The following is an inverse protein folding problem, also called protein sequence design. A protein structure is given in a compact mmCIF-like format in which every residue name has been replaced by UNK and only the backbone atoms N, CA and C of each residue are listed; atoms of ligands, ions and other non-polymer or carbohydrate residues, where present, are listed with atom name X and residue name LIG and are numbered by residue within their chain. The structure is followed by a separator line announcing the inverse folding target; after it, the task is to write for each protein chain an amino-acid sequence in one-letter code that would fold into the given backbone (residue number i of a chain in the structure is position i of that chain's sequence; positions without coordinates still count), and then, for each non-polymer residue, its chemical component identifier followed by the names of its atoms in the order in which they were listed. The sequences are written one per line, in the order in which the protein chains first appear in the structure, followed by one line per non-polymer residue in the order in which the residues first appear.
data_IF_643392588988
#
_entry.id   IF_643392588988
#
_cell.length_a   1.000
_cell.length_b   1.000
_cell.length_c   1.000
_cell.angle_alpha   90.00
_cell.angle_beta   90.00
_cell.angle_gamma   90.00
#
_symmetry.space_group_name_H-M   'P 1'
#
loop_
_entity.id
_entity.type
_entity.pdbx_description
1 polymer ?
#
# COMPACT_ATOMS: atom_id res chain seq x y z
N UNK A 1 16.13 -26.11 19.75
CA UNK A 1 15.38 -25.05 19.17
C UNK A 1 15.18 -23.77 19.91
N UNK A 2 15.92 -22.67 19.06
CA UNK A 2 16.17 -21.52 19.90
C UNK A 2 15.76 -20.30 19.19
N UNK A 3 14.52 -20.09 18.73
CA UNK A 3 13.86 -18.72 18.32
C UNK A 3 13.99 -17.71 19.72
N UNK A 4 14.83 -17.21 19.24
CA UNK A 4 14.95 -15.75 20.32
C UNK A 4 13.75 -14.66 19.28
N UNK A 5 12.24 -14.83 19.52
CA UNK A 5 11.79 -13.45 19.02
C UNK A 5 12.01 -12.43 19.53
N UNK A 6 12.92 -11.42 18.90
CA UNK A 6 12.93 -10.50 19.14
C UNK A 6 11.39 -9.61 19.00
N UNK A 7 11.51 -8.74 19.44
CA UNK A 7 9.94 -7.78 20.17
C UNK A 7 9.79 -7.22 18.88
N UNK A 8 9.12 -7.28 17.76
CA UNK A 8 8.96 -6.39 16.20
C UNK A 8 8.35 -5.15 16.95
N UNK A 9 8.27 -4.28 17.02
CA UNK A 9 7.99 -2.81 17.33
C UNK A 9 7.14 -2.98 16.44
N UNK A 10 5.69 -2.44 16.89
CA UNK A 10 4.66 -3.04 16.38
C UNK A 10 4.72 -1.34 15.31
N UNK A 11 5.16 -1.72 13.97
CA UNK A 11 5.30 -1.07 12.73
C UNK A 11 3.73 -0.99 12.21
N UNK A 12 3.10 0.70 12.61
CA UNK A 12 2.10 0.74 11.56
C UNK A 12 1.96 0.66 9.99
N UNK A 13 1.08 -0.20 9.34
CA UNK A 13 0.88 -0.45 8.18
C UNK A 13 0.03 0.70 7.36
N UNK A 14 0.29 1.52 6.62
CA UNK A 14 -0.53 2.22 5.82
C UNK A 14 -1.41 1.05 5.19
N UNK A 15 -2.86 1.97 4.30
CA UNK A 15 -3.72 0.76 3.76
C UNK A 15 -3.47 0.79 1.89
N UNK A 16 -3.59 -0.29 1.78
CA UNK A 16 -3.50 -0.12 0.34
C UNK A 16 -4.53 0.43 -0.39
N UNK A 17 -4.05 1.24 -1.68
CA UNK A 17 -4.98 1.81 -2.36
C UNK A 17 -5.40 0.94 -3.81
N UNK A 18 -6.30 1.05 -4.06
CA UNK A 18 -6.69 0.51 -5.69
C UNK A 18 -7.68 1.28 -6.58
N UNK A 19 -6.58 1.26 -7.59
CA UNK A 19 -6.95 2.26 -8.88
C UNK A 19 -7.74 1.37 -9.87
N UNK A 20 -8.36 1.85 -10.35
CA UNK A 20 -8.77 1.24 -11.78
C UNK A 20 -8.56 2.09 -12.88
N UNK A 21 -7.80 1.13 -14.16
CA UNK A 21 -6.79 1.93 -15.31
C UNK A 21 -7.59 0.62 -16.68
N UNK A 22 -8.65 2.00 -17.34
CA UNK A 22 -8.70 1.13 -19.05
C UNK A 22 -7.24 1.10 -19.79
N UNK A 23 -7.10 0.16 -20.46
CA UNK A 23 -6.77 -0.03 -21.81
C UNK A 23 -6.65 -0.23 -22.78
N UNK A 24 -6.66 -0.01 -23.46
CA UNK A 24 -7.30 -0.41 -25.37
C UNK A 24 -6.45 -1.35 -25.94
N UNK A 25 -6.84 -2.10 -26.67
CA UNK A 25 -6.28 -3.62 -27.11
C UNK A 25 -4.58 -3.31 -27.73
N UNK A 26 -4.42 -2.19 -28.11
CA UNK A 26 -3.21 -1.55 -28.78
C UNK A 26 -1.98 -1.36 -27.28
N UNK A 27 -2.99 -0.89 -26.40
CA UNK A 27 -1.61 -0.36 -25.27
C UNK A 27 -1.41 -1.69 -24.37
N UNK A 28 -2.47 -2.87 -24.25
CA UNK A 28 -2.40 -3.98 -23.97
C UNK A 28 -1.48 -4.75 -24.87
N UNK A 29 -1.07 -4.68 -25.98
CA UNK A 29 -0.28 -5.43 -27.32
C UNK A 29 0.77 -5.45 -26.54
N UNK A 30 1.42 -3.83 -26.53
CA UNK A 30 2.20 -3.46 -26.53
C UNK A 30 3.17 -2.91 -25.08
N UNK A 31 1.98 -3.00 -23.94
CA UNK A 31 2.19 -2.51 -23.06
C UNK A 31 2.58 -1.01 -22.81
N UNK A 32 2.55 -0.27 -21.86
CA UNK A 32 2.29 1.21 -21.72
C UNK A 32 2.68 1.42 -20.30
N UNK A 33 3.28 2.31 -20.02
CA UNK A 33 3.47 3.41 -19.23
C UNK A 33 2.76 4.44 -18.51
N UNK A 34 1.85 4.54 -17.87
CA UNK A 34 0.68 5.15 -17.30
C UNK A 34 1.23 6.02 -16.02
N UNK A 35 0.85 7.48 -15.80
CA UNK A 35 0.85 8.22 -14.04
C UNK A 35 -0.20 8.21 -13.28
N UNK A 36 -0.52 7.74 -12.35
CA UNK A 36 -1.38 7.85 -11.71
C UNK A 36 -1.35 8.86 -10.64
N UNK A 37 -2.12 9.79 -10.83
CA UNK A 37 -2.23 10.97 -9.54
C UNK A 37 -3.21 10.79 -8.46
N UNK A 38 -2.23 9.97 -7.72
CA UNK A 38 -3.34 9.57 -6.24
C UNK A 38 -3.59 10.78 -5.04
N UNK A 39 -4.67 10.70 -5.00
CA UNK A 39 -5.08 11.87 -3.41
C UNK A 39 -4.93 10.61 -1.77
N UNK A 40 -3.77 10.52 -1.63
CA UNK A 40 -3.63 9.73 -0.57
C UNK A 40 -3.21 10.28 0.65
N UNK A 41 -2.79 9.34 1.77
CA UNK A 41 -2.36 9.95 2.57
C UNK A 41 -1.13 9.51 2.57
N UNK A 42 0.16 10.48 2.85
CA UNK A 42 1.50 10.67 2.23
C UNK A 42 2.45 11.11 3.70
N UNK A 43 3.84 10.58 3.76
CA UNK A 43 4.11 11.58 5.25
C UNK A 43 4.26 12.68 5.32
N UNK A 44 4.11 12.90 6.67
CA UNK A 44 3.96 14.93 6.83
C UNK A 44 5.61 15.11 6.60
N UNK A 45 5.97 16.48 5.78
CA UNK A 45 7.22 17.02 5.47
C UNK A 45 7.54 17.79 6.72
N UNK A 46 6.90 18.19 7.15
CA UNK A 46 7.22 19.02 8.83
C UNK A 46 7.89 18.39 9.96
N UNK A 47 7.34 16.60 9.97
CA UNK A 47 7.97 16.05 10.86
C UNK A 47 8.45 14.61 10.33
N UNK A 48 8.91 14.80 8.98
CA UNK A 48 9.36 13.22 8.38
C UNK A 48 8.82 12.23 8.95
N UNK A 49 7.58 12.06 9.34
CA UNK A 49 6.32 11.12 9.79
C UNK A 49 6.57 10.40 11.23
N UNK A 50 7.37 11.06 11.87
CA UNK A 50 7.60 11.09 13.45
C UNK A 50 5.96 11.68 14.58
N UNK A 51 5.88 12.50 13.73
CA UNK A 51 4.41 12.63 14.38
C UNK A 51 4.74 14.25 15.09
N UNK A 52 5.72 14.65 15.69
CA UNK A 52 6.45 15.13 16.75
C UNK A 52 7.12 16.56 16.41
N UNK A 53 6.54 17.51 17.05
CA UNK A 53 7.19 19.06 16.48
C UNK A 53 8.94 19.02 16.88
N UNK A 54 9.80 19.55 15.92
CA UNK A 54 10.97 19.20 16.76
C UNK A 54 12.01 17.95 16.96
N UNK A 55 13.12 18.23 17.02
CA UNK A 55 14.12 16.96 17.27
C UNK A 55 13.79 16.06 18.61
N UNK A 56 13.42 17.15 19.64
CA UNK A 56 13.10 16.99 21.17
C UNK A 56 11.37 16.74 21.21
N UNK A 57 10.54 16.54 20.25
CA UNK A 57 8.73 16.21 20.75
C UNK A 57 8.81 14.80 20.89
N UNK A 58 9.62 13.41 20.97
CA UNK A 58 9.30 12.94 21.11
C UNK A 58 10.47 12.26 22.52
N UNK A 59 9.71 11.69 23.47
CA UNK A 59 10.75 10.78 24.52
C UNK A 59 10.61 9.27 24.76
N UNK A 60 11.55 8.41 24.35
CA UNK A 60 11.44 7.40 24.81
C UNK A 60 10.18 7.05 26.09
N UNK A 61 9.42 5.75 25.70
CA UNK A 61 8.45 5.77 26.52
C UNK A 61 9.12 5.06 28.33
N UNK A 62 9.08 5.66 29.17
CA UNK A 62 9.89 5.66 30.48
C UNK A 62 8.59 4.06 30.69
N UNK A 63 7.90 3.39 30.62
CA UNK A 63 7.40 2.29 31.02
C UNK A 63 8.09 1.32 30.28
N UNK A 64 8.38 0.99 29.09
CA UNK A 64 9.00 -0.14 28.31
C UNK A 64 10.38 0.42 27.73
N UNK A 65 10.98 1.24 28.18
CA UNK A 65 12.54 1.53 27.62
C UNK A 65 12.83 1.59 26.37
N UNK A 66 11.50 1.60 25.51
CA UNK A 66 11.76 1.83 23.78
C UNK A 66 11.56 0.79 23.16
N UNK A 67 11.05 -0.70 24.04
CA UNK A 67 10.83 -1.45 23.69
C UNK A 67 9.78 -1.67 23.25
N UNK A 68 8.19 -0.82 23.41
CA UNK A 68 6.90 -0.98 23.22
C UNK A 68 6.22 -1.87 23.94
N UNK A 69 6.50 -3.26 24.60
CA UNK A 69 5.91 -4.01 25.30
C UNK A 69 6.48 -4.66 26.39
N UNK A 70 5.68 -4.41 27.63
CA UNK A 70 5.94 -5.13 29.08
C UNK A 70 5.97 -6.73 29.27
N UNK A 71 6.73 -7.30 29.83
CA UNK A 71 6.48 -8.50 30.26
C UNK A 71 6.00 -8.60 31.59
N UNK A 72 4.49 -9.36 31.31
CA UNK A 72 3.94 -9.34 32.68
C UNK A 72 3.55 -10.90 32.88
N UNK A 73 4.07 -11.27 34.70
CA UNK A 73 4.37 -12.57 34.68
C UNK A 73 3.13 -12.76 36.09
N UNK A 74 2.15 -13.63 35.37
CA UNK A 74 1.16 -14.24 36.16
C UNK A 74 1.47 -15.39 36.34
N UNK A 75 0.61 -15.96 37.73
CA UNK A 75 0.90 -17.28 38.26
C UNK A 75 -0.97 -17.87 37.68
N UNK A 76 -0.05 -19.19 37.15
CA UNK A 76 -0.65 -19.86 36.55
C UNK A 76 -0.97 -21.48 37.32
N UNK A 77 -1.87 -22.58 36.73
CA UNK A 77 -2.01 -23.65 37.62
C UNK A 77 -0.72 -24.49 37.22
N UNK A 78 0.13 -24.06 36.46
CA UNK A 78 1.75 -24.90 35.58
C UNK A 78 2.52 -24.44 36.16
N UNK A 79 2.49 -23.14 37.10
CA UNK A 79 3.61 -22.74 37.63
C UNK A 79 3.91 -21.27 37.48
N UNK A 80 4.98 -20.25 37.34
CA UNK A 80 4.93 -18.53 36.80
C UNK A 80 5.35 -19.22 35.21
N UNK A 81 4.06 -18.07 34.59
CA UNK A 81 3.96 -17.89 33.05
C UNK A 81 4.14 -16.32 32.77
N UNK A 82 5.17 -16.34 31.65
CA UNK A 82 5.71 -14.83 31.54
C UNK A 82 5.14 -14.26 30.25
N UNK A 83 4.14 -13.42 30.09
CA UNK A 83 3.59 -13.05 28.66
C UNK A 83 4.01 -12.09 28.23
N UNK A 84 4.22 -11.26 26.67
CA UNK A 84 4.85 -10.06 26.68
C UNK A 84 3.51 -9.76 26.25
N UNK A 85 2.92 -8.29 26.82
CA UNK A 85 2.07 -7.62 26.73
C UNK A 85 2.45 -6.27 25.85
N UNK A 86 1.40 -5.44 24.97
CA UNK A 86 1.49 -4.31 24.59
C UNK A 86 2.22 -3.51 25.85
N UNK A 87 2.67 -2.21 25.46
CA UNK A 87 2.85 -1.61 26.77
C UNK A 87 1.63 -0.17 26.21
N UNK A 88 1.04 -0.03 27.59
CA UNK A 88 -0.50 0.58 27.57
C UNK A 88 -0.15 2.14 27.32
N UNK A 89 1.39 2.60 27.92
CA UNK A 89 1.45 3.98 28.09
C UNK A 89 1.78 4.58 26.15
N UNK A 90 2.65 3.93 25.71
CA UNK A 90 3.06 4.04 24.42
C UNK A 90 2.19 2.88 23.26
N UNK A 91 1.34 2.38 23.71
CA UNK A 91 0.40 1.98 22.46
C UNK A 91 1.24 0.58 21.42
N UNK A 92 2.75 0.13 22.19
CA UNK A 92 3.17 -0.52 20.87
C UNK A 92 4.43 0.20 20.30
N UNK A 93 4.40 1.56 20.33
CA UNK A 93 5.52 2.56 19.69
C UNK A 93 6.82 2.87 20.10
N UNK A 94 7.07 2.64 21.81
CA UNK A 94 8.01 2.83 22.34
C UNK A 94 8.14 4.08 22.59
N UNK A 95 7.93 4.75 21.87
CA UNK A 95 8.08 6.64 22.33
C UNK A 95 6.57 7.07 22.66
N UNK A 96 7.01 8.33 23.13
CA UNK A 96 5.49 9.15 23.32
C UNK A 96 6.20 10.13 23.01
N UNK A 97 5.39 10.78 22.57
CA UNK A 97 4.95 12.23 21.70
C UNK A 97 4.58 13.31 22.74
N UNK A 98 5.51 14.13 22.82
CA UNK A 98 5.49 15.30 24.08
C UNK A 98 4.58 17.33 23.71
N UNK A 99 5.36 17.13 22.23
CA UNK A 99 4.86 17.84 21.16
C UNK A 99 4.05 17.55 20.33
N UNK A 100 3.31 17.68 19.81
CA UNK A 100 2.82 17.17 18.75
C UNK A 100 3.03 18.02 17.42
N UNK A 101 2.98 17.32 16.31
CA UNK A 101 3.94 17.82 15.25
C UNK A 101 2.26 18.85 14.54
N UNK A 102 2.21 20.55 14.16
CA UNK A 102 1.06 21.34 14.10
C UNK A 102 0.57 20.87 12.79
N UNK A 103 1.33 20.41 11.62
CA UNK A 103 0.90 20.25 10.49
C UNK A 103 0.09 19.00 10.30
N UNK A 104 0.70 17.86 11.03
CA UNK A 104 -0.26 16.46 11.02
C UNK A 104 -1.09 16.26 12.42
N UNK A 105 -1.45 17.01 13.49
CA UNK A 105 -2.07 17.11 14.72
C UNK A 105 -1.48 15.50 15.32
N UNK A 106 -0.08 14.66 15.05
CA UNK A 106 0.64 14.25 15.60
C UNK A 106 0.59 12.86 15.14
N UNK A 107 -0.27 12.84 14.01
CA UNK A 107 -0.22 11.26 13.36
C UNK A 107 0.84 11.00 12.18
N UNK A 108 1.67 11.93 12.34
CA UNK A 108 2.94 11.51 10.89
C UNK A 108 2.69 11.85 9.70
N UNK A 109 1.36 11.83 8.87
CA UNK A 109 0.64 12.01 8.08
C UNK A 109 0.06 13.16 7.66
N UNK A 110 -0.02 13.17 6.36
CA UNK A 110 -1.35 13.96 5.65
C UNK A 110 -1.63 13.79 4.41
N UNK A 111 -2.77 14.07 4.48
CA UNK A 111 -4.04 14.17 2.87
C UNK A 111 -2.82 15.01 1.85
N UNK A 112 -2.67 14.26 0.91
CA UNK A 112 -1.90 14.80 -0.36
C UNK A 112 -2.08 14.41 -1.38
N UNK A 113 -1.49 14.71 -2.61
CA UNK A 113 -1.15 14.46 -3.46
C UNK A 113 0.03 13.48 -4.49
N UNK A 114 -0.06 12.26 -4.74
CA UNK A 114 1.21 11.72 -5.63
C UNK A 114 1.31 11.44 -6.40
N UNK A 115 1.93 11.44 -7.31
CA UNK A 115 2.08 11.01 -8.97
C UNK A 115 2.61 9.74 -9.10
N UNK A 116 2.78 8.69 -9.13
CA UNK A 116 2.80 7.19 -9.24
C UNK A 116 2.98 6.97 -10.75
N UNK A 117 4.41 6.35 -11.21
CA UNK A 117 4.29 6.21 -12.35
C UNK A 117 4.18 4.36 -12.44
N UNK A 118 3.49 3.49 -13.24
CA UNK A 118 3.45 1.82 -13.24
C UNK A 118 3.42 1.95 -14.96
N UNK A 119 4.36 0.82 -14.81
CA UNK A 119 4.47 0.21 -16.19
C UNK A 119 3.83 -1.01 -16.24
N UNK A 120 3.10 -0.91 -17.08
CA UNK A 120 1.85 -1.95 -17.41
C UNK A 120 2.77 -2.72 -18.82
N UNK A 121 2.89 -4.27 -18.44
CA UNK A 121 3.57 -5.00 -18.98
C UNK A 121 2.48 -5.43 -20.71
N UNK A 122 3.17 -5.74 -21.54
CA UNK A 122 1.91 -6.43 -22.53
C UNK A 122 1.45 -7.93 -22.48
N UNK A 123 0.36 -7.83 -23.08
CA UNK A 123 -0.33 -8.96 -22.47
C UNK A 123 -1.34 -9.17 -21.08
N UNK A 124 -1.46 -8.21 -20.36
CA UNK A 124 -2.17 -8.06 -19.34
C UNK A 124 -3.52 -8.43 -19.78
N UNK A 125 -4.69 -9.18 -19.01
CA UNK A 125 -6.23 -9.20 -19.16
C UNK A 125 -6.57 -8.67 -18.47
N UNK A 126 -7.87 -8.57 -18.36
CA UNK A 126 -9.18 -8.25 -17.86
C UNK A 126 -9.15 -8.41 -16.34
N UNK A 127 -9.13 -7.86 -16.09
CA UNK A 127 -9.51 -8.13 -13.87
C UNK A 127 -7.99 -8.30 -13.39
N UNK A 128 -7.14 -8.63 -14.29
CA UNK A 128 -5.50 -8.56 -13.94
C UNK A 128 -5.15 -7.72 -12.75
N UNK A 129 -4.79 -7.61 -11.57
CA UNK A 129 -3.98 -6.97 -10.59
C UNK A 129 -2.34 -6.45 -10.78
N UNK A 130 -1.87 -5.55 -10.98
CA UNK A 130 -0.83 -5.37 -10.64
C UNK A 130 -0.48 -4.36 -9.11
N UNK A 131 0.50 -5.02 -8.35
CA UNK A 131 0.88 -4.37 -7.06
C UNK A 131 2.29 -3.50 -7.41
N UNK A 132 2.28 -2.46 -6.36
CA UNK A 132 3.62 -1.56 -6.73
C UNK A 132 3.53 -1.59 -5.00
N UNK A 133 4.59 -1.80 -5.07
CA UNK A 133 4.68 -2.10 -3.59
C UNK A 133 5.38 -0.53 -2.60
N UNK A 134 4.82 -0.09 -1.97
CA UNK A 134 5.05 1.04 -0.95
C UNK A 134 4.34 2.15 -1.63
N UNK A 135 3.35 2.09 -2.52
CA UNK A 135 2.92 3.17 -2.95
C UNK A 135 1.41 3.83 -2.84
N UNK A 136 0.45 2.84 -1.72
CA UNK A 136 -0.42 3.14 -0.95
C UNK A 136 0.05 3.88 -0.12
N UNK A 137 -1.43 4.34 0.98
CA UNK A 137 -1.10 5.37 1.72
C UNK A 137 -0.17 4.88 2.77
N UNK A 138 0.23 5.91 2.96
CA UNK A 138 1.85 6.25 4.27
C UNK A 138 0.93 5.67 5.63
N UNK A 139 1.64 5.00 6.05
CA UNK A 139 1.67 4.64 7.65
C UNK A 139 2.10 5.63 9.04
N UNK A 140 0.98 5.97 9.75
CA UNK A 140 1.47 6.57 11.18
C UNK A 140 2.38 6.39 11.56
N UNK A 141 3.12 7.48 12.07
CA UNK A 141 4.75 7.10 13.45
C UNK A 141 5.68 6.72 12.81
N UNK A 142 6.22 6.81 11.43
CA UNK A 142 7.35 6.33 10.61
C UNK A 142 6.69 4.58 10.22
N UNK A 143 5.14 4.71 9.92
CA UNK A 143 5.11 3.54 9.04
C UNK A 143 5.43 2.97 8.42
N UNK A 144 5.18 1.39 7.90
CA UNK A 144 5.73 1.16 6.50
C UNK A 144 4.41 1.51 5.15
N UNK A 145 4.55 1.80 4.17
CA UNK A 145 3.20 2.53 3.52
C UNK A 145 2.28 1.40 3.40
N UNK A 146 1.22 1.27 2.50
CA UNK A 146 0.73 0.31 1.84
C UNK A 146 1.21 0.07 0.70
N UNK A 147 0.44 -0.86 -0.32
CA UNK A 147 0.41 -1.18 -1.56
C UNK A 147 -0.52 -0.20 -2.86
N UNK A 148 -0.28 -0.25 -3.89
CA UNK A 148 -1.37 0.25 -4.64
C UNK A 148 -1.45 -1.03 -5.73
N UNK A 149 -2.76 -1.11 -5.91
CA UNK A 149 -3.29 -2.06 -6.57
C UNK A 149 -3.57 -1.74 -7.84
N UNK A 150 -3.21 -2.00 -9.17
CA UNK A 150 -3.86 -1.30 -10.25
C UNK A 150 -4.45 -2.39 -10.99
N UNK A 151 -5.82 -2.32 -10.85
CA UNK A 151 -6.72 -3.60 -11.36
C UNK A 151 -6.74 -2.41 -13.33
N UNK A 152 -6.69 -3.42 -14.61
CA UNK A 152 -6.78 -3.97 -15.51
C UNK A 152 -7.91 -3.90 -16.08
N UNK A 153 -8.53 -2.92 -16.34
CA UNK A 153 -10.12 -2.73 -17.49
C UNK A 153 -9.66 -2.67 -18.68
N UNK A 154 -10.38 -3.47 -19.33
CA UNK A 154 -9.96 -3.75 -21.20
C UNK A 154 -11.28 -3.06 -21.58
N UNK A 155 -10.65 -1.83 -22.45
CA UNK A 155 -11.97 -0.82 -23.06
C UNK A 155 -12.13 -2.19 -24.39
N UNK A 156 -13.27 -2.26 -24.54
CA UNK A 156 -14.07 -2.62 -26.22
C UNK A 156 -13.82 -1.86 -27.21
N UNK A 157 -13.19 -2.78 -28.34
CA UNK A 157 -12.71 -2.03 -29.39
C UNK A 157 -14.25 -2.12 -30.35
N UNK A 158 -14.59 -1.09 -30.82
CA UNK A 158 -15.86 -1.01 -32.18
C UNK A 158 -15.54 -2.05 -33.10
N UNK A 159 -14.35 -3.01 -33.65
CA UNK A 159 -14.41 -3.62 -34.56
C UNK A 159 -13.92 -4.92 -34.44
N UNK A 160 -12.98 -4.67 -33.31
CA UNK A 160 -12.27 -6.09 -32.70
C UNK A 160 -12.77 -6.71 -31.19
N UNK A 161 -12.66 -7.88 -31.71
CA UNK A 161 -12.91 -8.78 -30.14
C UNK A 161 -11.49 -9.66 -29.70
N UNK A 162 -11.14 -9.07 -28.81
CA UNK A 162 -10.72 -10.14 -28.47
C UNK A 162 -10.94 -11.29 -27.34
N UNK A 163 -10.16 -12.26 -27.66
CA UNK A 163 -10.65 -13.54 -27.36
C UNK A 163 -8.72 -14.19 -26.60
N UNK A 164 -8.88 -14.32 -25.23
CA UNK A 164 -7.55 -14.28 -25.04
C UNK A 164 -6.36 -13.93 -25.56
N UNK A 165 -5.39 -14.52 -26.74
CA UNK A 165 -4.21 -13.75 -27.66
C UNK A 165 -4.82 -13.38 -28.64
N UNK A 166 -5.79 -13.84 -28.51
CA UNK A 166 -6.62 -13.40 -30.47
C UNK A 166 -7.43 -12.82 -30.74
N UNK A 167 -7.39 -11.76 -31.76
CA UNK A 167 -8.53 -10.85 -32.09
C UNK A 167 -9.04 -11.46 -33.18
N UNK A 168 -10.85 -11.06 -33.03
CA UNK A 168 -11.07 -11.70 -33.98
C UNK A 168 -11.49 -10.39 -34.76
N UNK A 169 -11.96 -10.30 -36.21
CA UNK A 169 -12.72 -9.22 -36.46
C UNK A 169 -13.37 -9.57 -37.55
N UNK A 170 -14.99 -9.29 -37.40
CA UNK A 170 -15.69 -9.50 -37.96
C UNK A 170 -16.13 -8.70 -39.37
N UNK A 171 -15.76 -9.78 -40.52
CA UNK A 171 -15.24 -8.78 -41.84
C UNK A 171 -16.91 -9.27 -42.68
N UNK A 172 -17.93 -8.08 -42.60
CA UNK A 172 -19.45 -8.45 -43.51
C UNK A 172 -18.81 -8.41 -44.72
N UNK A 173 -19.37 -9.69 -45.59
CA UNK A 173 -18.87 -9.72 -47.46
C UNK A 173 -19.95 -9.48 -47.84
N UNK A 174 -20.32 -9.20 -48.77
CA UNK A 174 -20.98 -9.44 -50.00
C UNK A 174 -21.41 -10.56 -50.71
N UNK A 175 -22.14 -11.06 -51.17
CA UNK A 175 -22.04 -12.71 -51.77
C UNK A 175 -21.24 -12.30 -53.06
N UNK A 176 -21.57 -11.83 -53.35
CA UNK A 176 -20.30 -11.44 -54.79
C UNK A 176 -18.39 -11.16 -54.59
N UNK A 177 -18.73 -10.38 -53.75
CA UNK A 177 -16.99 -10.12 -52.76
C UNK A 177 -16.70 -11.75 -52.50
N UNK A 178 -17.20 -12.26 -51.76
CA UNK A 178 -17.15 -13.67 -50.68
C UNK A 178 -16.67 -14.57 -51.78
N UNK A 179 -17.88 -14.79 -52.97
CA UNK A 179 -17.47 -15.64 -54.62
C UNK A 179 -16.39 -15.34 -55.55
N UNK A 180 -16.33 -13.97 -55.60
CA UNK A 180 -15.04 -13.59 -56.55
C UNK A 180 -13.28 -13.77 -56.26
N UNK A 181 -13.51 -13.44 -54.98
CA UNK A 181 -12.24 -13.09 -54.37
C UNK A 181 -11.85 -11.85 -54.90
#
# INVERSE_FOLDING_TARGET
FGGGGRSAQRKFRGSDLRVKVKLNLKEISTGVEKKFKLKKYVTCDHCHGSGAEGEGGTETCPTCHGTGSITRTQQSIFGMVQSQSVCPQCNGEGKIIKNKCKACAGEGIVYGEEVVEVKIPAGVAEGMQLSVNGKGNAGKHNGVPGDLLVVIEEESHPDLIRDENDLIYNLLLSVPTAALG
#
